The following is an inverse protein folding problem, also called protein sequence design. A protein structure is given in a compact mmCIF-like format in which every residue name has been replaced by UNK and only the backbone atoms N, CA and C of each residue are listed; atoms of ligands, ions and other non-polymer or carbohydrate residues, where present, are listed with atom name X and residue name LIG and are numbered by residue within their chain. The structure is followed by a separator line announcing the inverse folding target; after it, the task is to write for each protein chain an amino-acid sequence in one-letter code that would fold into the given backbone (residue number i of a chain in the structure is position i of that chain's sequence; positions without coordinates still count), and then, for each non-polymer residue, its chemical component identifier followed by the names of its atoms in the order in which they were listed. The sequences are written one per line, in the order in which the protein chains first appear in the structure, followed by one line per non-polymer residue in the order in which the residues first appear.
data_IF_956426640916
#
_entry.id   IF_956426640916
#
_cell.length_a   1.000
_cell.length_b   1.000
_cell.length_c   1.000
_cell.angle_alpha   90.00
_cell.angle_beta   90.00
_cell.angle_gamma   90.00
#
_symmetry.space_group_name_H-M   'P 1'
#
loop_
_entity.id
_entity.type
_entity.pdbx_description
1 polymer ?
#
# COMPACT_ATOMS: atom_id res chain seq x y z
N UNK A 1 -35.98 -84.69 -3.97
CA UNK A 1 -35.84 -83.29 -3.49
C UNK A 1 -35.29 -82.92 -2.59
N UNK A 2 -34.21 -81.78 -2.80
CA UNK A 2 -33.60 -81.17 -1.52
C UNK A 2 -32.66 -80.28 -2.18
N UNK A 3 -33.94 -79.15 -1.40
CA UNK A 3 -33.36 -77.78 -1.41
C UNK A 3 -34.07 -76.88 -0.51
N UNK A 4 -33.98 -77.25 0.51
CA UNK A 4 -34.17 -76.70 2.31
C UNK A 4 -33.13 -75.94 2.89
N UNK A 5 -31.90 -76.81 2.99
CA UNK A 5 -30.76 -76.58 4.18
C UNK A 5 -29.77 -75.74 3.59
N UNK A 6 -29.53 -75.47 2.07
CA UNK A 6 -28.43 -74.52 2.25
C UNK A 6 -28.98 -72.85 2.25
N UNK A 7 -30.03 -72.87 1.71
CA UNK A 7 -30.80 -71.48 2.19
C UNK A 7 -30.69 -71.02 3.67
N UNK A 8 -31.07 -71.95 4.46
CA UNK A 8 -30.97 -71.60 5.82
C UNK A 8 -29.30 -71.17 6.40
N UNK A 9 -28.52 -71.99 5.80
CA UNK A 9 -27.09 -71.70 6.03
C UNK A 9 -26.77 -69.96 5.69
N UNK A 10 -26.88 -69.71 4.56
CA UNK A 10 -26.58 -68.45 4.14
C UNK A 10 -27.29 -67.30 4.27
N UNK A 11 -28.69 -67.56 5.06
CA UNK A 11 -29.15 -66.44 5.47
C UNK A 11 -28.30 -66.34 6.91
N UNK A 12 -28.30 -67.18 7.63
CA UNK A 12 -27.43 -67.20 9.13
C UNK A 12 -26.45 -66.55 9.19
N UNK A 13 -25.29 -67.15 7.95
CA UNK A 13 -24.33 -66.31 7.61
C UNK A 13 -24.24 -64.89 7.49
N UNK A 14 -25.52 -64.41 6.47
CA UNK A 14 -25.33 -62.99 5.93
C UNK A 14 -26.10 -62.35 7.22
N UNK A 15 -27.06 -63.07 7.75
CA UNK A 15 -27.25 -61.98 9.21
C UNK A 15 -26.39 -61.68 10.34
N UNK A 16 -25.25 -63.01 11.06
CA UNK A 16 -24.27 -62.45 11.18
C UNK A 16 -23.10 -61.81 10.84
N UNK A 17 -22.64 -61.85 8.94
CA UNK A 17 -22.26 -60.67 8.57
C UNK A 17 -22.55 -59.46 8.64
N UNK A 18 -23.98 -59.14 8.40
CA UNK A 18 -24.38 -57.85 8.99
C UNK A 18 -24.77 -57.21 10.34
N UNK A 19 -25.08 -58.53 11.42
CA UNK A 19 -24.44 -57.80 12.66
C UNK A 19 -23.17 -57.67 13.07
N UNK A 20 -22.24 -58.20 12.44
CA UNK A 20 -21.10 -57.93 12.37
C UNK A 20 -20.07 -56.05 12.11
N UNK A 21 -20.81 -56.21 10.90
CA UNK A 21 -20.82 -54.89 10.60
C UNK A 21 -21.17 -53.86 10.77
N UNK A 22 -22.55 -54.22 11.37
CA UNK A 22 -23.04 -53.05 12.42
C UNK A 22 -22.49 -52.49 13.58
N UNK A 23 -21.85 -53.43 14.26
CA UNK A 23 -21.06 -53.29 15.69
C UNK A 23 -19.45 -53.07 15.37
N UNK A 24 -19.20 -53.34 14.17
CA UNK A 24 -17.73 -52.06 13.99
C UNK A 24 -18.07 -51.11 13.82
N UNK A 25 -19.06 -50.74 12.88
CA UNK A 25 -19.51 -48.88 12.21
C UNK A 25 -19.84 -48.24 13.64
N UNK A 26 -19.88 -48.79 14.54
CA UNK A 26 -20.80 -47.98 15.98
C UNK A 26 -19.64 -47.53 16.72
N UNK A 27 -18.51 -48.42 16.92
CA UNK A 27 -17.07 -48.19 17.78
C UNK A 27 -16.38 -47.42 16.97
N UNK A 28 -16.23 -46.94 15.80
CA UNK A 28 -14.94 -46.12 15.22
C UNK A 28 -15.65 -44.50 14.40
N UNK A 29 -17.41 -44.11 14.43
CA UNK A 29 -17.39 -43.12 13.44
C UNK A 29 -17.43 -41.79 14.57
N UNK A 30 -17.88 -41.65 15.86
CA UNK A 30 -17.79 -40.80 16.64
C UNK A 30 -16.88 -39.85 17.64
N UNK A 31 -16.15 -40.49 18.09
CA UNK A 31 -14.95 -40.22 18.94
C UNK A 31 -13.72 -39.39 18.80
N UNK A 32 -13.25 -40.35 17.64
CA UNK A 32 -12.35 -39.91 17.01
C UNK A 32 -12.68 -38.93 15.73
N UNK A 33 -13.67 -38.60 15.20
CA UNK A 33 -13.66 -37.69 14.13
C UNK A 33 -13.71 -36.41 14.85
N UNK A 34 -14.33 -36.46 15.99
CA UNK A 34 -14.67 -34.94 16.84
C UNK A 34 -12.99 -34.59 17.26
N UNK A 35 -12.80 -35.91 17.54
CA UNK A 35 -10.98 -35.38 18.33
C UNK A 35 -9.83 -34.97 17.46
N UNK A 36 -10.02 -35.53 15.77
CA UNK A 36 -9.11 -34.72 14.59
C UNK A 36 -10.34 -33.29 14.23
N UNK A 37 -11.56 -33.30 14.18
CA UNK A 37 -12.35 -32.28 13.98
C UNK A 37 -11.60 -30.66 15.48
N UNK A 38 -11.60 -31.24 16.37
CA UNK A 38 -11.68 -30.26 17.41
C UNK A 38 -10.15 -29.82 17.64
N UNK A 39 -9.25 -30.83 17.22
CA UNK A 39 -7.77 -30.31 16.86
C UNK A 39 -7.93 -29.26 15.74
N UNK A 40 -8.57 -29.92 14.50
CA UNK A 40 -7.82 -29.00 13.67
C UNK A 40 -8.69 -27.05 13.76
N UNK A 41 -9.61 -27.47 14.27
CA UNK A 41 -10.26 -25.85 14.28
C UNK A 41 -9.64 -25.12 15.56
N UNK A 42 -9.21 -26.17 16.41
CA UNK A 42 -8.09 -25.28 17.54
C UNK A 42 -7.05 -24.40 17.08
N UNK A 43 -6.01 -25.25 15.97
CA UNK A 43 -4.65 -24.89 15.36
C UNK A 43 -5.15 -23.58 14.18
N UNK A 44 -6.48 -23.98 13.28
CA UNK A 44 -6.65 -22.70 12.73
C UNK A 44 -6.89 -21.52 13.57
N UNK A 45 -8.22 -21.32 14.95
CA UNK A 45 -8.04 -20.53 15.69
C UNK A 45 -6.70 -19.33 16.18
N UNK A 46 -5.71 -20.83 16.46
CA UNK A 46 -4.48 -20.15 17.13
C UNK A 46 -3.73 -19.13 16.21
N UNK A 47 -3.87 -19.68 14.69
CA UNK A 47 -3.03 -19.52 13.68
C UNK A 47 -3.75 -18.21 13.17
N UNK A 48 -5.00 -18.48 13.25
CA UNK A 48 -5.73 -17.21 12.89
C UNK A 48 -5.69 -16.07 13.82
N UNK A 49 -5.94 -16.01 15.28
CA UNK A 49 -5.90 -15.01 16.17
C UNK A 49 -3.95 -15.07 16.11
N UNK A 50 -3.31 -15.56 15.83
CA UNK A 50 -1.50 -15.12 15.76
C UNK A 50 -1.05 -14.26 14.31
N UNK A 51 -1.89 -14.64 13.60
CA UNK A 51 -1.49 -13.82 12.36
C UNK A 51 -2.82 -12.52 12.15
N UNK A 52 -3.73 -12.44 12.49
CA UNK A 52 -4.48 -10.98 12.95
C UNK A 52 -4.10 -10.63 13.79
N UNK A 53 -3.08 -11.38 14.91
CA UNK A 53 -2.27 -10.52 16.13
C UNK A 53 -0.94 -9.60 15.40
N UNK A 54 0.34 -10.25 14.45
CA UNK A 54 0.73 -9.91 13.92
C UNK A 54 0.69 -8.86 12.53
N UNK A 55 -0.66 -8.98 11.72
CA UNK A 55 -1.17 -7.70 11.17
C UNK A 55 -1.36 -6.47 11.49
N UNK A 56 -1.90 -7.12 12.87
CA UNK A 56 -3.45 -5.40 13.36
C UNK A 56 -1.93 -4.97 14.22
N UNK A 57 -0.41 -5.02 14.25
CA UNK A 57 0.50 -4.73 14.87
C UNK A 57 0.29 -2.60 14.59
N UNK A 58 -0.35 -1.78 14.35
CA UNK A 58 0.43 -0.48 14.30
C UNK A 58 1.79 -0.23 14.77
N UNK A 59 2.44 -0.51 13.99
CA UNK A 59 3.89 0.13 13.73
C UNK A 59 3.58 1.76 14.39
N UNK A 60 4.40 1.04 15.82
CA UNK A 60 4.64 2.41 16.45
C UNK A 60 5.35 3.06 15.77
N UNK A 61 4.53 4.37 15.40
CA UNK A 61 4.81 5.65 13.78
C UNK A 61 5.64 6.26 14.96
N UNK A 62 6.74 6.11 15.07
CA UNK A 62 7.85 7.04 15.52
C UNK A 62 7.78 8.73 14.47
N UNK A 63 6.85 8.81 14.03
CA UNK A 63 6.78 9.64 13.08
C UNK A 63 7.25 11.25 13.26
N UNK A 64 8.06 11.65 12.54
CA UNK A 64 8.86 13.46 12.46
C UNK A 64 7.70 14.30 11.80
N UNK A 65 8.10 15.60 11.90
CA UNK A 65 7.06 16.54 11.19
C UNK A 65 8.20 16.80 10.00
N UNK A 66 7.86 17.03 8.48
CA UNK A 66 8.84 17.81 7.76
C UNK A 66 8.13 19.29 7.49
N UNK A 67 9.00 20.30 7.51
CA UNK A 67 8.42 21.33 7.34
C UNK A 67 9.34 22.04 6.19
N UNK A 68 8.07 21.75 4.61
CA UNK A 68 8.96 22.55 3.25
C UNK A 68 9.07 23.54 3.38
N UNK A 69 9.82 24.21 2.83
CA UNK A 69 9.49 26.26 2.61
C UNK A 69 10.37 26.30 1.21
N UNK A 70 9.20 26.84 0.31
CA UNK A 70 9.27 26.99 -0.53
C UNK A 70 9.27 28.78 -1.11
N UNK A 71 10.88 28.94 -1.58
CA UNK A 71 10.89 30.32 -1.88
C UNK A 71 11.40 30.16 -3.30
N UNK A 72 11.65 31.46 -3.90
CA UNK A 72 11.82 32.15 -5.31
C UNK A 72 13.17 32.69 -4.83
N UNK A 73 14.30 32.00 -5.60
CA UNK A 73 15.63 31.92 -5.78
C UNK A 73 15.90 33.31 -5.70
N UNK A 74 15.50 33.86 -6.52
CA UNK A 74 15.64 35.35 -6.89
C UNK A 74 15.21 36.46 -6.07
N UNK A 75 14.07 36.56 -5.66
CA UNK A 75 13.16 37.38 -4.96
C UNK A 75 13.09 37.16 -3.17
N UNK A 76 13.31 35.93 -3.20
CA UNK A 76 13.29 35.34 -1.91
C UNK A 76 11.83 35.38 -1.43
N UNK A 77 10.95 35.60 -1.94
CA UNK A 77 9.70 35.24 -2.12
C UNK A 77 9.15 33.90 -1.48
N UNK A 78 7.95 33.64 -0.92
CA UNK A 78 7.20 32.45 -0.53
C UNK A 78 6.92 32.30 -2.20
N UNK A 79 6.76 30.93 -2.48
CA UNK A 79 5.98 30.60 -3.95
C UNK A 79 5.12 29.83 -3.33
N UNK A 80 3.83 30.18 -3.70
CA UNK A 80 2.72 29.89 -3.55
C UNK A 80 1.87 28.61 -4.62
N UNK A 81 1.16 27.68 -4.49
CA UNK A 81 0.86 27.27 -5.61
C UNK A 81 1.61 26.10 -6.05
N UNK A 82 3.28 26.25 -5.63
CA UNK A 82 3.74 25.26 -5.53
C UNK A 82 3.24 23.48 -4.87
N UNK A 83 3.95 22.45 -5.72
CA UNK A 83 3.22 20.94 -5.56
C UNK A 83 4.81 20.46 -4.77
N UNK A 84 4.95 20.24 -3.87
CA UNK A 84 5.79 19.09 -2.37
C UNK A 84 5.43 17.46 -2.67
N UNK A 85 5.97 17.17 -3.28
CA UNK A 85 5.95 15.58 -3.62
C UNK A 85 7.05 15.07 -2.81
N UNK A 86 6.67 14.18 -2.04
CA UNK A 86 7.58 13.48 -0.84
C UNK A 86 8.12 12.34 -0.99
N UNK A 87 8.81 11.97 -1.71
CA UNK A 87 9.31 10.91 -2.46
C UNK A 87 10.39 9.87 -1.95
N UNK A 88 10.02 8.39 -1.93
CA UNK A 88 11.18 7.88 -1.24
C UNK A 88 12.40 7.53 -2.11
N UNK A 89 13.82 6.87 -1.45
CA UNK A 89 14.68 6.99 -2.30
C UNK A 89 14.54 6.11 -3.65
N UNK A 90 13.40 5.30 -4.00
CA UNK A 90 13.49 4.38 -4.66
C UNK A 90 12.07 5.26 -5.84
N UNK A 91 12.05 6.30 -5.70
CA UNK A 91 11.21 7.53 -6.48
C UNK A 91 9.58 7.18 -6.48
N UNK A 92 9.02 6.75 -5.14
CA UNK A 92 7.71 6.06 -4.83
C UNK A 92 7.28 7.62 -4.01
N UNK A 93 5.97 7.85 -4.73
CA UNK A 93 5.39 8.82 -3.81
C UNK A 93 4.42 8.22 -2.62
N UNK A 94 5.38 8.86 -1.37
CA UNK A 94 4.72 8.51 -0.66
C UNK A 94 3.60 9.84 0.35
N UNK A 95 3.70 11.03 -0.35
CA UNK A 95 2.39 11.96 0.30
C UNK A 95 2.76 13.28 -0.93
N UNK A 96 1.67 13.78 -0.92
CA UNK A 96 1.60 15.31 -1.23
C UNK A 96 1.36 16.32 -0.44
N UNK A 97 2.08 17.28 -0.60
CA UNK A 97 1.83 18.41 0.45
C UNK A 97 1.88 19.80 -0.23
N UNK A 98 0.71 20.58 -0.50
CA UNK A 98 0.92 22.09 -1.17
C UNK A 98 1.27 23.01 0.05
N UNK A 99 2.25 23.56 -0.07
CA UNK A 99 2.30 25.19 0.29
C UNK A 99 1.41 26.29 0.47
N UNK A 100 1.47 26.78 1.97
CA UNK A 100 0.20 27.56 1.88
C UNK A 100 0.69 28.89 1.54
N UNK A 101 -0.29 30.03 2.22
CA UNK A 101 0.37 31.36 1.79
C UNK A 101 1.74 31.86 2.06
N UNK A 102 2.43 31.58 3.04
CA UNK A 102 3.74 31.54 3.58
C UNK A 102 4.35 30.80 2.60
N UNK A 103 4.45 30.27 1.82
CA UNK A 103 5.14 29.33 0.80
C UNK A 103 6.15 27.83 1.82
N UNK A 104 5.10 27.55 2.96
CA UNK A 104 5.01 26.59 3.90
C UNK A 104 4.83 25.53 3.67
N UNK A 105 5.15 24.27 3.48
CA UNK A 105 4.06 23.01 3.62
C UNK A 105 4.40 22.35 5.00
N UNK A 106 4.00 21.20 5.84
CA UNK A 106 4.08 20.59 7.08
C UNK A 106 3.14 19.43 6.64
N UNK A 107 3.63 18.37 6.80
CA UNK A 107 3.34 17.11 6.91
C UNK A 107 3.88 15.74 8.03
N UNK A 108 3.24 15.05 8.47
CA UNK A 108 3.82 13.84 9.25
C UNK A 108 3.77 12.73 8.60
N UNK A 109 5.42 12.73 8.54
CA UNK A 109 6.00 11.19 7.72
C UNK A 109 6.55 10.63 8.83
N UNK A 110 6.83 9.28 8.33
CA UNK A 110 7.51 8.28 8.98
C UNK A 110 9.10 8.55 9.17
N UNK A 111 9.83 7.87 10.45
CA UNK A 111 11.17 8.53 10.73
C UNK A 111 11.51 7.59 8.79
N UNK A 112 12.88 8.02 8.46
CA UNK A 112 13.55 7.90 7.50
C UNK A 112 14.14 8.39 6.38
N UNK A 113 14.58 8.32 5.45
CA UNK A 113 15.35 8.93 4.06
C UNK A 113 13.95 9.37 2.73
N UNK A 114 14.31 10.43 2.81
CA UNK A 114 12.88 11.09 1.36
C UNK A 114 13.55 11.86 0.92
N UNK A 115 13.03 12.37 -0.68
CA UNK A 115 13.55 12.96 -1.11
C UNK A 115 11.93 14.06 -1.04
N UNK A 116 12.11 15.17 -0.95
CA UNK A 116 11.37 16.21 -1.52
C UNK A 116 11.86 17.14 -2.73
N UNK A 117 10.83 16.40 -4.24
CA UNK A 117 10.42 17.45 -5.06
C UNK A 117 9.32 18.14 -5.23
N UNK A 118 9.72 19.47 -5.54
CA UNK A 118 9.18 20.62 -5.75
C UNK A 118 8.81 20.93 -7.50
N UNK A 119 7.59 21.08 -7.72
CA UNK A 119 7.37 21.40 -9.19
C UNK A 119 6.49 22.65 -9.55
N UNK A 120 6.21 23.08 -10.19
CA UNK A 120 5.59 24.74 -10.33
C UNK A 120 5.69 25.07 -12.08
N UNK A 121 4.46 25.35 -12.47
CA UNK A 121 4.23 26.05 -14.03
C UNK A 121 5.46 27.16 -14.35
N UNK A 122 5.77 27.88 -13.22
CA UNK A 122 6.77 28.98 -13.99
C UNK A 122 8.23 28.60 -13.17
N UNK A 123 7.93 27.84 -12.50
CA UNK A 123 9.66 27.44 -12.02
C UNK A 123 10.20 26.25 -12.72
N UNK A 124 11.67 25.82 -12.48
CA UNK A 124 12.05 24.70 -12.53
C UNK A 124 12.15 23.82 -11.71
N UNK A 125 11.68 22.23 -11.58
CA UNK A 125 11.39 21.61 -9.99
C UNK A 125 12.74 21.26 -9.57
N UNK A 126 13.02 21.47 -8.47
CA UNK A 126 13.70 21.19 -7.58
C UNK A 126 13.67 19.88 -6.73
N UNK A 127 14.67 18.80 -6.84
CA UNK A 127 14.79 18.23 -5.94
C UNK A 127 15.91 17.58 -4.92
N UNK A 128 15.51 17.76 -3.32
CA UNK A 128 16.36 18.00 -2.08
C UNK A 128 16.21 16.32 -1.27
N UNK A 129 17.08 16.18 -0.88
CA UNK A 129 17.08 14.87 0.12
C UNK A 129 16.87 15.19 1.71
N UNK A 130 16.02 14.62 2.06
CA UNK A 130 15.93 15.11 3.63
C UNK A 130 15.92 13.94 4.65
N UNK A 131 16.69 14.24 5.61
CA UNK A 131 16.22 13.25 6.68
C UNK A 131 15.33 13.09 8.11
N UNK A 132 14.29 12.41 7.72
CA UNK A 132 13.43 12.85 9.07
C UNK A 132 13.25 11.85 10.49
N UNK A 133 13.69 12.47 10.91
CA UNK A 133 14.08 11.80 12.60
C UNK A 133 12.49 12.00 13.17
N UNK A 134 12.08 10.83 14.34
CA UNK A 134 10.94 10.72 15.18
C UNK A 134 10.80 11.80 16.42
N UNK A 135 9.98 12.10 16.44
CA UNK A 135 9.69 13.13 17.14
C UNK A 135 10.51 14.73 17.10
N UNK A 136 11.30 14.96 15.83
CA UNK A 136 11.83 16.00 15.73
C UNK A 136 10.89 16.54 14.26
N UNK A 137 11.41 18.06 14.36
CA UNK A 137 11.21 19.09 12.69
C UNK A 137 12.15 18.98 11.79
N UNK A 138 12.27 18.41 11.25
CA UNK A 138 12.85 18.39 9.58
C UNK A 138 12.18 19.24 9.22
N UNK A 139 13.40 20.34 8.90
CA UNK A 139 12.77 21.97 8.03
C UNK A 139 13.62 21.83 6.97
N UNK A 140 12.92 22.15 5.42
CA UNK A 140 14.12 22.16 4.02
C UNK A 140 13.81 22.97 3.63
N UNK A 141 14.38 24.01 2.96
CA UNK A 141 14.50 24.95 2.45
C UNK A 141 14.45 24.65 0.72
N UNK A 142 13.97 25.02 0.10
CA UNK A 142 13.72 24.69 -1.41
C UNK A 142 13.88 26.24 -2.27
N UNK A 143 14.51 26.43 -3.29
CA UNK A 143 14.85 27.73 -4.05
C UNK A 143 14.80 27.46 -4.79
N UNK A 144 13.12 27.91 -5.73
CA UNK A 144 13.10 27.37 -7.13
C UNK A 144 13.65 28.54 -7.58
N UNK A 145 14.25 28.44 -8.86
CA UNK A 145 14.53 29.07 -9.90
C UNK A 145 13.47 29.06 -10.77
N UNK A 146 13.39 30.69 -11.68
CA UNK A 146 12.33 30.62 -12.50
C UNK A 146 12.56 30.06 -14.02
N UNK A 147 11.48 29.28 -14.57
CA UNK A 147 11.84 28.57 -15.59
C UNK A 147 11.58 29.88 -16.52
N UNK A 148 12.61 29.56 -17.61
CA UNK A 148 12.60 31.02 -18.74
C UNK A 148 11.35 30.50 -19.59
N UNK A 149 10.37 31.66 -19.76
CA UNK A 149 9.49 31.78 -20.30
C UNK A 149 9.92 31.33 -21.93
N UNK A 150 9.26 29.85 -22.61
CA UNK A 150 8.86 30.09 -23.69
C UNK A 150 9.70 31.34 -24.63
N UNK A 151 11.10 31.45 -25.45
CA UNK A 151 10.85 32.61 -26.11
C UNK A 151 9.80 32.08 -27.09
N UNK A 152 9.41 33.20 -27.65
CA UNK A 152 8.25 33.01 -28.45
C UNK A 152 9.23 32.74 -30.13
N UNK A 153 8.62 31.81 -30.31
CA UNK A 153 9.24 31.17 -31.88
C UNK A 153 9.32 32.29 -32.88
N UNK A 154 10.59 32.65 -33.63
CA UNK A 154 10.75 33.72 -34.53
C UNK A 154 9.72 33.45 -35.90
N UNK A 155 8.67 32.84 -35.43
CA UNK A 155 7.85 32.61 -37.36
C UNK A 155 6.80 33.38 -37.06
N UNK A 156 6.70 34.10 -35.84
CA UNK A 156 5.20 35.02 -36.27
C UNK A 156 5.85 36.19 -36.60
N UNK A 157 7.35 36.57 -36.05
CA UNK A 157 7.86 37.98 -36.75
C UNK A 157 7.99 37.86 -38.26
N UNK A 158 7.87 37.05 -38.96
CA UNK A 158 7.92 36.53 -40.33
C UNK A 158 6.78 36.46 -40.98
N UNK A 159 5.67 36.10 -40.29
CA UNK A 159 3.96 36.00 -41.36
C UNK A 159 4.08 37.45 -40.74
N UNK A 160 4.17 38.81 -39.57
CA UNK A 160 3.84 39.94 -39.72
C UNK A 160 4.56 40.87 -40.89
N UNK A 161 5.67 40.28 -41.50
CA UNK A 161 6.37 41.59 -41.83
C UNK A 161 6.15 41.37 -43.93
N UNK A 162 5.68 39.77 -43.97
CA UNK A 162 5.34 39.46 -45.52
C UNK A 162 3.76 40.60 -45.87
N UNK A 163 3.34 40.69 -44.51
CA UNK A 163 1.82 41.13 -44.57
C UNK A 163 2.09 42.58 -44.96
N UNK A 164 3.06 43.60 -44.74
CA UNK A 164 3.57 44.60 -44.51
C UNK A 164 3.90 45.23 -45.81
N UNK A 165 4.99 43.80 -46.74
CA UNK A 165 5.43 44.56 -48.27
C UNK A 165 3.98 44.45 -48.87
N UNK A 166 3.09 44.15 -48.96
CA UNK A 166 2.35 43.98 -50.16
C UNK A 166 0.89 44.80 -49.50
N UNK A 167 1.26 45.79 -49.00
CA UNK A 167 -0.04 47.15 -49.34
C UNK A 167 0.87 48.60 -49.59
#
# INVERSE_FOLDING_TARGET
MPDGERDRESEVSASAIRQLIRSVRAHLTLSRFQAIVGITAGFISISVGLYSYFHMRPATTVAGEVVAVVQDARTGRPVTDAFVEVLTLKNAVVTTLTPGTEGRARGKLKEGTYRLRVTHPRFVAEVRQVEIVAGQISEVRLKLAQAAAPRASPVDEAVGAVKKILK
#
